data_IF_794955349754
#
_entry.id   IF_794955349754
#
_cell.length_a   1.000
_cell.length_b   1.000
_cell.length_c   1.000
_cell.angle_alpha   90.00
_cell.angle_beta   90.00
_cell.angle_gamma   90.00
#
_symmetry.space_group_name_H-M   'P 1'
#
loop_
_entity.id
_entity.type
_entity.pdbx_description
1 polymer ?
#
# COMPACT_ATOMS: atom_id res chain seq x y z
N UNK A 1 2.70 15.91 -25.01
CA UNK A 1 3.50 15.49 -23.69
C UNK A 1 2.76 14.63 -22.36
N UNK A 2 4.30 14.39 -21.73
CA UNK A 2 4.14 12.85 -20.97
C UNK A 2 3.33 12.72 -20.45
N UNK A 3 2.40 11.66 -20.37
CA UNK A 3 1.41 11.47 -19.29
C UNK A 3 1.75 10.37 -17.99
N UNK A 4 1.57 10.33 -17.22
CA UNK A 4 1.75 9.53 -15.93
C UNK A 4 0.66 9.07 -15.40
N UNK A 5 0.90 7.50 -14.79
CA UNK A 5 -0.09 7.17 -14.00
C UNK A 5 0.15 6.74 -12.73
N UNK A 6 -0.01 7.29 -11.45
CA UNK A 6 1.24 6.79 -10.69
C UNK A 6 0.17 5.84 -9.55
N UNK A 7 -0.09 4.57 -9.77
CA UNK A 7 -1.14 3.29 -9.80
C UNK A 7 -0.71 2.88 -8.25
N UNK A 8 -1.70 2.94 -7.44
CA UNK A 8 -1.52 2.02 -6.53
C UNK A 8 -2.30 0.16 -6.05
N UNK A 9 -2.56 -0.05 -7.58
CA UNK A 9 -3.88 -1.50 -7.33
C UNK A 9 -5.35 -0.64 -7.22
N UNK A 10 -5.72 0.12 -6.10
CA UNK A 10 -6.11 0.63 -5.71
C UNK A 10 -7.70 1.01 -6.38
N UNK A 11 -9.07 0.84 -6.17
CA UNK A 11 -10.01 1.54 -7.21
C UNK A 11 -10.10 2.69 -7.68
N UNK A 12 -9.36 3.76 -7.06
CA UNK A 12 -9.53 5.17 -7.56
C UNK A 12 -8.57 5.40 -8.69
N UNK A 13 -7.67 4.65 -8.46
CA UNK A 13 -6.33 5.00 -9.16
C UNK A 13 -6.46 3.99 -10.75
N UNK A 14 -6.81 2.75 -10.15
CA UNK A 14 -7.16 1.87 -11.36
C UNK A 14 -8.47 2.37 -12.25
N UNK A 15 -9.36 2.94 -11.84
CA UNK A 15 -10.89 3.65 -12.72
C UNK A 15 -9.98 4.45 -13.29
N UNK A 16 -8.73 5.35 -12.82
CA UNK A 16 -8.35 6.15 -13.88
C UNK A 16 -7.61 6.05 -14.92
N UNK A 17 -7.18 4.79 -14.85
CA UNK A 17 -6.29 4.08 -16.14
C UNK A 17 -7.79 3.43 -17.16
N UNK A 18 -8.89 2.87 -16.51
CA UNK A 18 -9.77 2.46 -17.55
C UNK A 18 -10.72 3.94 -17.90
N UNK A 19 -11.08 5.33 -17.04
CA UNK A 19 -11.29 6.10 -17.67
C UNK A 19 -10.32 6.41 -19.31
N UNK A 20 -9.20 6.80 -19.08
CA UNK A 20 -7.92 6.97 -20.26
C UNK A 20 -7.96 5.94 -21.09
N UNK A 21 -8.57 5.23 -20.67
CA UNK A 21 -8.56 3.85 -21.53
C UNK A 21 -9.85 3.92 -22.83
N UNK A 22 -11.11 4.24 -22.04
CA UNK A 22 -12.65 4.34 -22.25
C UNK A 22 -12.29 5.47 -23.53
N UNK A 23 -11.72 6.85 -23.35
CA UNK A 23 -12.50 7.37 -23.77
C UNK A 23 -10.69 7.94 -24.56
N UNK A 24 -9.44 7.13 -25.11
CA UNK A 24 -8.52 7.64 -25.43
C UNK A 24 -7.97 8.26 -25.62
N UNK A 25 -7.23 8.63 -23.97
CA UNK A 25 -6.56 9.76 -23.45
C UNK A 25 -5.00 8.67 -23.37
N UNK A 26 -4.10 9.98 -23.63
CA UNK A 26 -2.23 9.40 -23.20
C UNK A 26 -2.18 8.80 -22.36
N UNK A 27 -2.02 7.85 -22.10
CA UNK A 27 -0.87 7.54 -21.03
C UNK A 27 0.53 6.64 -21.78
N UNK A 28 1.44 7.31 -21.29
CA UNK A 28 2.44 7.42 -21.54
C UNK A 28 3.44 6.00 -20.92
N UNK A 29 3.08 6.09 -19.33
CA UNK A 29 3.80 5.17 -18.04
C UNK A 29 2.60 4.55 -16.88
N UNK A 30 2.53 4.24 -16.79
CA UNK A 30 1.49 3.40 -15.38
C UNK A 30 2.72 3.28 -14.57
N UNK A 31 2.70 3.93 -13.47
CA UNK A 31 3.71 3.60 -12.45
C UNK A 31 3.23 2.95 -11.18
N UNK A 32 3.60 1.97 -10.88
CA UNK A 32 3.58 1.43 -9.49
C UNK A 32 4.22 1.15 -8.79
N UNK A 33 4.37 1.17 -7.47
CA UNK A 33 5.76 1.37 -6.24
C UNK A 33 5.43 0.14 -5.68
N UNK A 34 6.20 -0.59 -5.62
CA UNK A 34 6.11 -2.07 -4.81
C UNK A 34 6.47 -1.65 -3.70
N UNK A 35 6.12 -1.41 -2.42
CA UNK A 35 6.70 -1.81 -1.12
C UNK A 35 6.94 -3.17 -0.44
N UNK A 36 8.48 -3.57 -0.16
CA UNK A 36 9.11 -4.50 -0.22
C UNK A 36 9.21 -4.93 1.50
N UNK A 37 8.89 -5.79 2.24
CA UNK A 37 9.14 -6.79 3.61
C UNK A 37 10.40 -6.82 3.73
N UNK A 38 10.84 -7.89 2.33
CA UNK A 38 12.06 -8.13 2.56
C UNK A 38 12.66 -8.28 0.83
N UNK A 39 13.49 -7.82 0.44
CA UNK A 39 14.17 -7.48 -0.84
C UNK A 39 14.92 -8.98 -0.75
N UNK A 40 15.55 -9.38 -0.05
CA UNK A 40 16.42 -10.56 -0.05
C UNK A 40 15.79 -11.54 -0.23
N UNK A 41 14.68 -12.00 0.28
CA UNK A 41 13.61 -12.92 0.36
C UNK A 41 12.68 -12.53 -0.89
N UNK A 42 12.18 -11.71 -1.32
CA UNK A 42 11.20 -10.86 -2.40
C UNK A 42 9.91 -11.33 -1.95
N UNK A 43 9.61 -10.96 -0.42
CA UNK A 43 8.86 -11.00 0.35
C UNK A 43 7.99 -9.20 0.00
N UNK A 44 6.55 -9.43 -0.81
CA UNK A 44 6.15 -7.76 -0.93
C UNK A 44 5.59 -7.50 0.58
N UNK A 45 5.61 -6.31 0.63
CA UNK A 45 4.71 -5.43 1.98
C UNK A 45 3.64 -5.30 1.76
N UNK A 46 3.16 -5.38 0.42
CA UNK A 46 1.93 -5.79 -0.13
C UNK A 46 0.83 -7.19 0.45
N UNK A 47 -0.14 -6.73 1.09
CA UNK A 47 -1.01 -8.82 1.50
C UNK A 47 -1.21 -9.18 -0.35
N UNK A 48 -0.70 -10.25 0.24
CA UNK A 48 -0.62 -11.59 -0.73
C UNK A 48 -1.84 -11.65 -1.96
N UNK A 49 -3.14 -11.28 -1.23
CA UNK A 49 -4.02 -11.18 -2.60
C UNK A 49 -4.07 -10.07 -3.38
N UNK A 50 -3.62 -8.84 -2.91
CA UNK A 50 -3.09 -7.79 -3.64
C UNK A 50 -2.23 -7.97 -4.67
N UNK A 51 -1.28 -8.55 -4.54
CA UNK A 51 0.34 -8.16 -4.96
C UNK A 51 0.01 -9.01 -6.25
N UNK A 52 -0.54 -10.32 -5.68
CA UNK A 52 -1.04 -11.31 -6.94
C UNK A 52 -1.81 -10.48 -8.23
N UNK A 53 -3.14 -9.88 -7.75
CA UNK A 53 -3.90 -9.28 -8.50
C UNK A 53 -3.38 -8.34 -9.36
N UNK A 54 -2.14 -7.47 -8.65
CA UNK A 54 -1.28 -6.23 -9.52
C UNK A 54 -0.63 -7.19 -10.34
N UNK A 55 0.01 -8.35 -10.23
CA UNK A 55 0.84 -9.39 -11.07
C UNK A 55 0.61 -9.81 -11.85
N UNK A 56 -0.35 -10.57 -11.61
CA UNK A 56 -1.00 -11.81 -12.56
C UNK A 56 -2.55 -11.09 -13.39
N UNK A 57 -2.86 -10.17 -13.13
CA UNK A 57 -4.29 -10.00 -13.25
C UNK A 57 -4.07 -8.34 -13.79
N UNK A 58 -3.77 -7.63 -13.21
CA UNK A 58 -3.70 -6.33 -13.65
C UNK A 58 -2.75 -5.58 -14.42
N UNK A 59 -1.26 -6.01 -14.46
CA UNK A 59 -0.40 -5.36 -15.22
C UNK A 59 -0.64 -6.54 -16.41
N UNK A 60 -0.86 -7.48 -16.80
CA UNK A 60 -1.59 -8.02 -18.13
C UNK A 60 -2.01 -7.67 -18.78
N UNK A 61 -3.43 -7.48 -18.13
CA UNK A 61 -4.50 -5.98 -18.47
C UNK A 61 -4.20 -4.69 -19.51
N UNK A 62 -3.68 -3.96 -18.48
CA UNK A 62 -2.95 -3.05 -18.99
C UNK A 62 -1.45 -3.05 -20.21
N UNK A 63 -1.01 -4.09 -20.04
CA UNK A 63 0.15 -4.51 -21.22
C UNK A 63 -0.54 -4.60 -22.84
N UNK A 64 -1.93 -5.98 -22.44
CA UNK A 64 -2.62 -5.74 -23.73
C UNK A 64 -3.54 -4.97 -24.21
N UNK A 65 -3.79 -3.36 -23.31
CA UNK A 65 -4.19 -2.26 -23.70
C UNK A 65 -2.97 -1.51 -24.29
N UNK A 66 -1.78 -2.16 -24.74
CA UNK A 66 -0.42 -1.33 -25.14
C UNK A 66 -0.19 -0.25 -24.61
N UNK A 67 -0.47 -0.43 -22.76
CA UNK A 67 0.52 1.09 -21.67
C UNK A 67 1.87 -0.08 -21.11
N UNK A 68 2.25 0.73 -21.27
CA UNK A 68 3.93 0.33 -20.58
C UNK A 68 4.26 0.78 -19.14
N UNK A 69 4.09 -0.58 -18.61
CA UNK A 69 4.01 -0.47 -16.94
C UNK A 69 5.64 -0.46 -16.21
N UNK A 70 6.22 0.55 -15.09
CA UNK A 70 7.10 0.72 -14.60
C UNK A 70 7.03 0.21 -13.11
N UNK A 71 7.69 -0.84 -12.89
CA UNK A 71 7.42 -0.91 -11.03
C UNK A 71 8.79 -0.54 -10.60
N UNK A 72 8.62 0.33 -9.29
CA UNK A 72 10.02 0.91 -8.66
C UNK A 72 9.72 0.04 -7.27
N UNK A 73 11.12 -0.14 -7.15
CA UNK A 73 11.43 -0.39 -5.14
C UNK A 73 12.22 0.71 -5.25
N UNK A 74 12.06 1.12 -3.95
CA UNK A 74 12.82 1.35 -2.88
C UNK A 74 14.35 0.70 -2.62
N UNK A 75 15.21 1.81 -2.57
CA UNK A 75 16.57 1.37 -2.77
C UNK A 75 16.52 0.26 -0.95
N UNK A 76 16.03 0.48 0.12
CA UNK A 76 15.72 -0.14 1.90
C UNK A 76 14.43 -0.97 1.19
N UNK A 77 13.93 -1.74 2.26
CA UNK A 77 12.84 -2.25 2.70
C UNK A 77 12.44 -2.02 4.17
N UNK A 78 11.01 -2.68 4.49
CA UNK A 78 11.25 -2.53 6.03
C UNK A 78 11.37 -3.15 6.65
N UNK A 79 12.61 -4.46 6.57
CA UNK A 79 13.84 -4.96 7.43
C UNK A 79 15.12 -3.82 7.88
N UNK A 80 14.87 -3.41 6.78
CA UNK A 80 16.30 -2.09 6.69
C UNK A 80 15.65 -0.94 7.45
N UNK A 81 14.24 -0.79 7.87
CA UNK A 81 13.59 0.05 8.89
C UNK A 81 13.35 0.06 10.16
N UNK A 82 13.29 -1.24 10.40
CA UNK A 82 12.99 -2.35 11.77
C UNK A 82 14.55 -2.17 12.44
N UNK A 83 15.20 -3.05 11.86
CA UNK A 83 17.00 -3.23 12.26
C UNK A 83 17.60 -1.39 12.17
N UNK A 84 16.89 -0.29 11.64
CA UNK A 84 17.76 1.03 11.91
C UNK A 84 18.03 1.35 12.96
N UNK A 85 19.83 1.66 13.17
CA UNK A 85 20.06 1.55 15.09
C UNK A 85 20.13 3.31 14.74
N UNK A 86 19.22 3.48 16.10
CA UNK A 86 19.06 4.85 16.00
C UNK A 86 20.47 5.67 16.62
N UNK A 87 20.89 6.75 16.22
CA UNK A 87 22.26 7.27 17.02
C UNK A 87 22.34 8.76 17.21
N UNK A 88 20.90 9.40 16.86
CA UNK A 88 20.76 10.59 17.06
C UNK A 88 19.58 10.88 17.96
N UNK A 89 19.27 10.05 19.10
CA UNK A 89 17.81 10.42 20.01
C UNK A 89 18.28 11.34 20.75
N UNK A 90 17.23 12.29 21.15
CA UNK A 90 17.05 12.97 22.33
C UNK A 90 17.17 12.39 23.42
N UNK A 91 16.68 11.04 23.49
CA UNK A 91 16.29 9.86 24.72
C UNK A 91 17.91 9.58 24.39
N UNK A 92 18.79 9.22 25.67
CA UNK A 92 20.65 9.01 25.28
C UNK A 92 20.23 7.45 24.78
N UNK A 93 19.41 7.07 25.98
CA UNK A 93 18.87 5.48 25.94
C UNK A 93 18.37 4.47 24.48
N UNK A 94 18.01 5.23 23.86
CA UNK A 94 17.65 4.85 22.14
C UNK A 94 18.88 4.95 21.41
N UNK A 95 20.39 5.77 21.52
CA UNK A 95 21.44 5.39 20.86
C UNK A 95 21.64 3.94 20.75
N UNK A 96 21.80 3.61 20.01
CA UNK A 96 21.97 1.88 20.00
C UNK A 96 21.79 1.01 19.44
N UNK A 97 20.25 1.19 19.87
CA UNK A 97 18.91 0.35 19.50
C UNK A 97 18.52 0.56 18.14
N UNK A 98 17.97 -0.57 17.60
CA UNK A 98 17.10 -0.47 16.71
C UNK A 98 15.69 -0.02 16.77
N UNK A 99 15.02 0.83 15.73
CA UNK A 99 14.54 2.02 15.61
C UNK A 99 12.98 0.90 15.99
N UNK A 100 12.83 -0.51 15.66
CA UNK A 100 11.47 -1.75 15.51
C UNK A 100 10.54 -0.99 15.09
N UNK A 101 9.12 -1.38 15.91
CA UNK A 101 7.74 -1.50 14.68
C UNK A 101 7.24 0.25 14.00
N UNK A 102 7.09 0.33 13.18
CA UNK A 102 6.21 1.45 12.71
C UNK A 102 5.38 2.09 13.36
N UNK A 103 5.20 3.60 13.66
CA UNK A 103 4.57 4.31 14.45
C UNK A 103 2.76 4.58 13.74
N UNK A 104 1.85 3.92 14.89
CA UNK A 104 0.47 4.10 14.37
C UNK A 104 0.41 5.85 13.78
N UNK A 105 -0.29 5.94 13.03
CA UNK A 105 -0.29 7.57 12.32
C UNK A 105 0.82 8.27 11.67
N UNK A 106 1.96 7.84 11.61
CA UNK A 106 3.47 7.89 11.25
C UNK A 106 3.71 6.90 10.60
N UNK A 107 3.31 6.62 9.65
CA UNK A 107 3.47 5.22 8.92
C UNK A 107 5.13 6.24 7.61
N UNK A 108 6.13 6.12 8.42
CA UNK A 108 7.77 5.82 8.29
C UNK A 108 7.52 4.66 6.62
N UNK A 109 7.40 3.92 6.93
CA UNK A 109 6.87 3.21 5.82
C UNK A 109 6.72 3.74 4.02
N UNK A 110 5.49 4.68 4.42
CA UNK A 110 5.01 5.15 3.35
C UNK A 110 6.15 6.17 2.70
N UNK A 111 6.71 7.17 3.59
CA UNK A 111 7.36 8.10 3.29
C UNK A 111 8.49 7.40 2.40
N UNK A 112 9.71 6.54 3.14
CA UNK A 112 10.40 5.83 2.75
C UNK A 112 10.65 4.90 1.77
N UNK A 113 9.59 3.77 1.46
CA UNK A 113 9.46 3.35 0.96
C UNK A 113 8.62 2.96 -0.24
N UNK A 114 7.63 4.20 -0.26
CA UNK A 114 6.56 4.56 -1.52
C UNK A 114 6.66 5.81 -1.91
N UNK A 115 7.30 6.79 -0.66
CA UNK A 115 7.09 8.16 -1.57
C UNK A 115 8.16 8.56 -2.20
N UNK A 116 9.38 8.29 -1.45
CA UNK A 116 10.90 8.22 -1.61
C UNK A 116 11.22 7.77 -3.65
N UNK A 117 11.15 6.69 -4.02
CA UNK A 117 11.11 6.43 -5.17
C UNK A 117 10.06 6.95 -6.01
N UNK A 118 8.74 7.20 -5.88
CA UNK A 118 8.01 7.91 -6.54
C UNK A 118 8.74 9.54 -6.47
N UNK A 119 9.01 10.11 -5.62
CA UNK A 119 9.78 11.38 -5.79
C UNK A 119 11.24 11.67 -6.63
N UNK A 120 11.93 10.44 -6.35
CA UNK A 120 13.24 10.66 -7.01
C UNK A 120 12.80 9.54 -8.63
N UNK A 121 11.92 9.11 -8.99
CA UNK A 121 11.44 8.51 -10.22
C UNK A 121 10.66 10.19 -11.11
N UNK A 122 10.15 10.88 -10.35
CA UNK A 122 9.04 12.08 -10.86
C UNK A 122 10.69 13.04 -11.23
N UNK A 123 11.35 13.45 -10.27
CA UNK A 123 12.48 13.79 -10.98
C UNK A 123 13.38 13.48 -11.91
N UNK A 124 13.66 11.91 -12.02
CA UNK A 124 13.97 11.51 -13.05
C UNK A 124 13.62 11.59 -14.68
N UNK A 125 12.25 12.50 -14.84
CA UNK A 125 11.56 12.54 -15.93
C UNK A 125 12.09 13.74 -16.16
N UNK A 126 12.14 13.50 -17.69
CA UNK A 126 12.26 15.17 -18.41
C UNK A 126 11.61 15.80 -19.38
N UNK A 127 11.55 17.16 -19.36
CA UNK A 127 10.40 17.75 -19.69
C UNK A 127 8.91 17.67 -19.03
N UNK A 128 8.06 18.49 -19.72
CA UNK A 128 6.29 18.36 -19.02
C UNK A 128 5.73 17.01 -18.46
N UNK A 129 5.06 16.53 -17.72
CA UNK A 129 4.21 16.00 -17.77
C UNK A 129 3.47 15.96 -17.25
N UNK A 130 1.94 15.80 -16.97
CA UNK A 130 0.71 15.49 -16.49
C UNK A 130 0.78 13.72 -15.82
N UNK A 131 0.42 14.14 -14.46
CA UNK A 131 0.09 13.52 -13.63
C UNK A 131 -1.67 13.06 -13.53
N UNK A 132 -2.20 11.91 -13.76
CA UNK A 132 -3.51 11.44 -13.53
C UNK A 132 -3.18 10.51 -12.20
N UNK A 133 -4.34 11.43 -11.81
CA UNK A 133 -4.83 11.02 -10.13
C UNK A 133 -6.22 9.93 -9.97
N UNK A 134 -6.11 9.26 -8.82
CA UNK A 134 -7.35 8.89 -8.56
C UNK A 134 -7.80 9.68 -7.74
N UNK A 135 -8.60 10.74 -7.26
CA UNK A 135 -9.59 11.48 -6.79
C UNK A 135 -10.75 11.44 -7.37
N UNK A 136 -11.71 10.86 -6.60
CA UNK A 136 -13.36 11.04 -7.12
C UNK A 136 -14.09 12.52 -6.90
N UNK A 137 -15.06 12.37 -7.96
CA UNK A 137 -15.96 13.48 -8.33
C UNK A 137 -16.26 14.23 -6.99
N UNK A 138 -16.37 13.08 -5.64
CA UNK A 138 -17.27 13.98 -4.28
C UNK A 138 -16.39 13.51 -3.18
N UNK A 139 -14.45 14.04 -3.73
CA UNK A 139 -13.91 14.41 -2.68
C UNK A 139 -13.53 15.89 -2.79
N UNK A 140 -14.09 16.73 -2.74
CA UNK A 140 -13.96 18.61 -3.00
C UNK A 140 -12.63 19.19 -2.72
N UNK A 141 -12.40 18.62 -1.44
CA UNK A 141 -11.40 19.14 -0.60
C UNK A 141 -9.81 18.27 -1.15
N UNK A 142 -10.01 17.46 -1.71
CA UNK A 142 -8.85 17.28 -2.49
C UNK A 142 -8.55 17.35 -3.54
N UNK A 143 -9.74 17.56 -4.06
CA UNK A 143 -9.38 18.37 -5.63
C UNK A 143 -8.92 19.95 -5.37
N UNK A 144 -9.04 20.46 -4.17
CA UNK A 144 -8.74 21.91 -4.48
C UNK A 144 -7.33 21.85 -3.85
N UNK A 145 -6.66 20.74 -3.75
CA UNK A 145 -5.25 20.41 -3.74
C UNK A 145 -4.48 20.36 -4.72
N UNK A 146 -4.80 19.90 -5.84
CA UNK A 146 -4.45 19.44 -6.93
C UNK A 146 -3.13 20.98 -7.21
N UNK A 147 -2.27 20.26 -8.00
CA UNK A 147 -0.86 21.52 -8.61
C UNK A 147 -1.53 21.08 -10.09
N UNK A 148 -1.05 22.48 -10.98
CA UNK A 148 -1.11 22.31 -12.14
C UNK A 148 -1.07 21.26 -13.14
N UNK A 149 0.27 20.19 -12.88
CA UNK A 149 0.80 19.29 -13.73
C UNK A 149 -0.53 18.05 -13.29
N UNK A 150 -1.23 18.31 -12.48
CA UNK A 150 -2.49 16.91 -11.76
C UNK A 150 -3.69 16.97 -12.55
N UNK A 151 -4.16 16.09 -12.89
CA UNK A 151 -5.97 15.72 -13.11
C UNK A 151 -6.06 14.48 -13.13
N UNK A 152 -7.59 15.13 -12.46
CA UNK A 152 -8.60 13.58 -12.15
C UNK A 152 -9.57 13.55 -12.88
N UNK A 153 -9.20 12.34 -13.46
CA UNK A 153 -9.77 11.69 -14.51
C UNK A 153 -11.41 11.55 -14.13
N UNK A 154 -11.21 11.13 -12.43
CA UNK A 154 -12.28 10.83 -12.05
C UNK A 154 -13.19 12.32 -11.56
N UNK A 155 -13.11 13.05 -11.23
CA UNK A 155 -13.40 14.14 -11.24
C UNK A 155 -13.69 15.18 -12.95
N UNK A 156 -13.11 14.90 -13.65
CA UNK A 156 -13.30 15.39 -15.35
C UNK A 156 -14.64 14.45 -16.05
N UNK A 157 -15.11 13.32 -15.58
CA UNK A 157 -15.92 12.58 -16.17
C UNK A 157 -16.94 12.22 -15.04
N UNK A 158 -16.83 12.95 -13.61
CA UNK A 158 -18.26 13.14 -12.98
C UNK A 158 -18.17 11.65 -11.97
N UNK A 159 -17.45 10.49 -11.91
CA UNK A 159 -17.48 9.18 -11.04
C UNK A 159 -16.73 10.08 -10.04
N UNK A 160 -17.60 9.23 -9.05
CA UNK A 160 -17.37 9.01 -7.57
C UNK A 160 -16.77 8.02 -7.30
N UNK A 161 -16.52 7.71 -5.78
CA UNK A 161 -15.87 6.76 -5.48
C UNK A 161 -16.69 5.42 -5.48
N UNK A 162 -18.05 5.19 -5.39
CA UNK A 162 -18.77 4.47 -5.64
C UNK A 162 -18.96 3.96 -7.52
N UNK A 163 -18.82 4.72 -8.30
CA UNK A 163 -19.35 4.51 -9.81
C UNK A 163 -17.26 3.96 -10.02
N UNK A 164 -16.14 4.63 -9.18
CA UNK A 164 -15.14 3.87 -9.17
C UNK A 164 -14.54 2.32 -9.20
N UNK A 165 -15.63 1.90 -8.38
CA UNK A 165 -15.40 0.55 -7.48
C UNK A 165 -16.30 -0.09 -8.50
N UNK A 166 -17.78 0.03 -9.12
CA UNK A 166 -18.52 -0.57 -9.90
C UNK A 166 -17.63 -0.48 -11.13
N UNK A 167 -16.92 0.75 -11.99
CA UNK A 167 -15.97 0.32 -12.85
C UNK A 167 -14.62 -0.85 -13.11
N UNK A 168 -14.31 -0.43 -11.78
CA UNK A 168 -13.30 -1.44 -12.07
C UNK A 168 -13.57 -2.96 -11.53
N UNK A 169 -14.83 -3.16 -10.81
CA UNK A 169 -15.13 -4.41 -11.07
C UNK A 169 -15.66 -5.00 -12.58
N UNK A 170 -16.52 -4.18 -13.21
CA UNK A 170 -16.83 -4.40 -14.74
C UNK A 170 -15.75 -4.45 -15.67
N UNK A 171 -14.76 -3.66 -15.55
CA UNK A 171 -13.51 -4.09 -15.89
C UNK A 171 -12.71 -5.32 -15.61
N UNK A 172 -12.91 -5.95 -14.58
CA UNK A 172 -12.35 -7.19 -13.94
C UNK A 172 -11.18 -6.94 -13.44
N UNK A 173 -11.10 -5.54 -12.85
CA UNK A 173 -9.82 -5.20 -12.59
C UNK A 173 -9.54 -4.27 -10.81
N UNK A 174 -10.70 -4.61 -10.14
CA UNK A 174 -11.20 -4.38 -8.75
C UNK A 174 -10.73 -5.54 -8.25
N UNK A 175 -9.88 -4.78 -7.20
CA UNK A 175 -8.60 -5.25 -6.32
C UNK A 175 -9.88 -6.41 -5.46
N UNK A 176 -8.91 -7.84 -4.69
CA UNK A 176 -9.67 -8.77 -4.25
C UNK A 176 -10.15 -8.25 -2.84
N UNK A 177 -8.91 -7.32 -2.12
CA UNK A 177 -9.00 -6.60 -0.83
C UNK A 177 -10.39 -5.97 -0.32
N UNK A 178 -10.69 -5.32 -1.47
CA UNK A 178 -12.30 -4.95 -0.93
C UNK A 178 -13.60 -5.75 -0.49
N UNK A 179 -13.47 -7.62 -0.50
CA UNK A 179 -13.86 -7.92 0.20
C UNK A 179 -13.47 -8.30 1.62
N UNK A 180 -12.48 -7.69 2.54
CA UNK A 180 -12.18 -7.85 3.67
C UNK A 180 -11.59 -6.31 4.24
N UNK A 181 -11.24 -5.34 3.72
CA UNK A 181 -11.04 -4.31 3.79
C UNK A 181 -11.31 -3.23 2.84
N UNK A 182 -11.58 -1.90 3.62
CA UNK A 182 -11.67 -0.52 2.76
C UNK A 182 -10.16 0.18 2.16
N UNK A 183 -9.33 -0.65 2.35
CA UNK A 183 -7.88 0.15 2.36
C UNK A 183 -6.80 -0.81 2.19
N UNK A 184 -6.29 -0.12 0.94
CA UNK A 184 -4.94 -1.09 0.88
C UNK A 184 -3.79 -0.44 1.71
N UNK A 185 -3.00 -1.77 2.34
CA UNK A 185 -1.89 -0.94 3.05
C UNK A 185 -0.81 -2.46 3.21
N UNK A 186 0.35 -2.12 3.66
CA UNK A 186 1.09 -3.53 4.15
C UNK A 186 0.45 -4.35 5.27
N UNK A 187 1.05 -5.41 5.13
CA UNK A 187 0.46 -6.61 5.74
C UNK A 187 0.75 -6.18 7.42
N UNK A 188 2.15 -5.61 7.15
CA UNK A 188 2.94 -4.80 8.71
C UNK A 188 2.46 -3.95 9.25
N UNK A 189 1.14 -3.39 8.83
CA UNK A 189 1.22 -2.31 9.06
C UNK A 189 0.72 -1.81 10.38
N UNK A 190 1.10 -0.68 11.50
CA UNK A 190 0.08 -1.14 12.93
C UNK A 190 -0.72 -0.13 12.62
N UNK A 191 -1.51 0.83 11.19
CA UNK A 191 -2.74 0.78 11.12
C UNK A 191 -3.97 0.08 10.67
N UNK A 192 -3.66 -1.05 10.52
CA UNK A 192 -4.18 -1.98 10.20
C UNK A 192 -5.23 -1.97 11.79
N UNK A 193 -6.84 -2.43 11.57
CA UNK A 193 -7.78 -2.83 12.11
C UNK A 193 -7.39 -4.44 12.34
N UNK A 194 -8.25 -4.71 13.48
CA UNK A 194 -7.82 -6.27 14.47
C UNK A 194 -8.56 -7.18 13.12
N UNK A 195 -9.38 -6.79 12.66
CA UNK A 195 -10.06 -7.65 11.46
C UNK A 195 -9.13 -7.84 10.42
N UNK A 196 -8.13 -6.85 9.98
CA UNK A 196 -7.21 -6.86 8.92
C UNK A 196 -6.32 -7.82 9.21
N UNK A 197 -6.01 -7.81 10.68
CA UNK A 197 -4.92 -8.69 11.36
C UNK A 197 -5.21 -9.82 11.15
N UNK A 198 -6.39 -10.33 11.45
CA UNK A 198 -7.08 -11.62 11.96
C UNK A 198 -7.11 -12.53 10.84
N UNK A 199 -7.34 -11.75 9.60
CA UNK A 199 -7.76 -12.32 7.71
C UNK A 199 -6.19 -12.34 7.86
N UNK A 200 -4.93 -11.51 7.99
CA UNK A 200 -4.24 -12.13 8.24
C UNK A 200 -3.26 -13.26 8.62
N UNK A 201 -3.57 -13.17 9.87
CA UNK A 201 -3.34 -14.37 10.38
C UNK A 201 -3.91 -15.91 10.42
N UNK A 202 -5.09 -15.46 9.94
CA UNK A 202 -5.79 -16.62 9.75
C UNK A 202 -5.42 -17.55 7.86
N UNK A 203 -5.13 -16.44 7.13
CA UNK A 203 -4.68 -16.79 5.46
C UNK A 203 -3.11 -16.94 5.07
N UNK A 204 -2.71 -16.23 6.04
CA UNK A 204 -1.36 -16.29 6.14
C UNK A 204 -0.28 -16.26 6.98
N UNK A 205 -0.55 -17.26 7.71
CA UNK A 205 -0.34 -17.56 9.25
C UNK A 205 1.85 -17.42 9.18
N UNK A 206 2.31 -17.76 8.09
CA UNK A 206 3.76 -17.70 7.41
C UNK A 206 4.17 -15.97 7.83
N UNK A 207 3.19 -15.18 7.19
CA UNK A 207 3.71 -13.54 7.03
C UNK A 207 3.03 -13.57 8.97
N UNK A 208 1.94 -13.60 9.49
CA UNK A 208 1.97 -13.56 10.84
C UNK A 208 3.62 -13.83 11.78
N UNK A 209 4.02 -15.45 11.21
CA UNK A 209 5.39 -15.56 11.90
C UNK A 209 6.28 -14.89 11.83
N UNK A 210 6.41 -13.91 10.80
CA UNK A 210 7.45 -13.18 10.73
C UNK A 210 6.99 -11.81 11.09
N UNK A 211 5.74 -11.53 11.77
CA UNK A 211 5.95 -10.53 12.73
C UNK A 211 6.01 -10.70 14.47
N UNK A 212 5.86 -12.15 14.72
CA UNK A 212 5.81 -12.51 15.59
C UNK A 212 7.93 -13.14 16.10
N UNK A 213 8.20 -13.53 15.35
CA UNK A 213 9.66 -13.95 15.09
C UNK A 213 10.88 -11.37 15.65
N UNK A 214 10.06 -10.90 14.59
CA UNK A 214 10.18 -9.75 15.13
C UNK A 214 10.38 -8.89 16.12
N UNK A 215 8.62 -9.38 16.94
CA UNK A 215 8.34 -9.08 18.21
C UNK A 215 9.48 -9.65 19.47
N UNK A 216 10.22 -10.47 19.36
CA UNK A 216 11.50 -11.22 19.90
C UNK A 216 12.29 -10.44 20.18
N UNK A 217 12.99 -9.32 18.99
CA UNK A 217 14.03 -8.79 19.01
C UNK A 217 14.43 -7.74 19.96
N UNK A 218 15.49 -7.97 20.59
CA UNK A 218 15.82 -7.41 21.63
C UNK A 218 15.72 -5.72 21.51
N UNK A 219 15.93 -4.62 22.62
CA UNK A 219 16.69 -3.38 22.19
C UNK A 219 15.65 -2.64 21.22
N UNK A 220 14.66 -2.64 21.23
CA UNK A 220 13.80 -1.90 20.30
C UNK A 220 13.58 -0.56 20.71
N UNK A 221 13.05 0.72 20.16
CA UNK A 221 12.89 1.64 20.14
C UNK A 221 11.57 1.55 20.48
N UNK A 222 10.67 1.26 19.43
CA UNK A 222 9.30 1.10 19.51
C UNK A 222 8.95 -0.33 19.86
N UNK A 223 8.66 -0.72 21.11
CA UNK A 223 8.07 -1.51 21.64
C UNK A 223 6.35 -1.88 21.28
N UNK A 224 5.72 -1.10 20.92
CA UNK A 224 4.27 -1.65 20.29
C UNK A 224 4.10 -2.01 19.06
N UNK A 225 3.31 -2.86 18.78
CA UNK A 225 3.53 -3.37 17.58
C UNK A 225 2.17 -2.46 16.90
N UNK A 226 1.16 -2.22 17.15
CA UNK A 226 -0.25 -1.44 17.03
C UNK A 226 -0.57 -0.35 17.95
N UNK A 227 -0.34 0.92 17.61
CA UNK A 227 -0.50 2.02 18.63
C UNK A 227 -0.10 2.17 19.96
N UNK A 228 1.30 1.07 20.42
CA UNK A 228 1.56 1.59 21.50
C UNK A 228 1.34 0.57 21.60
N UNK A 229 0.09 -0.83 21.72
CA UNK A 229 -0.27 -2.16 21.87
C UNK A 229 1.01 -3.42 21.80
N UNK A 230 1.72 -3.71 22.63
CA UNK A 230 2.94 -5.06 22.47
C UNK A 230 2.06 -6.10 21.31
N UNK A 231 2.72 -6.64 20.87
CA UNK A 231 2.45 -7.92 19.83
C UNK A 231 2.08 -8.74 20.80
N UNK A 232 2.13 -9.39 21.44
CA UNK A 232 1.51 -10.51 22.37
C UNK A 232 -0.19 -10.49 22.74
N UNK A 233 -0.61 -8.93 23.14
CA UNK A 233 -1.43 -8.36 23.48
C UNK A 233 -2.27 -8.13 21.89
N UNK A 234 -1.73 -7.97 20.63
CA UNK A 234 -2.50 -7.94 19.71
C UNK A 234 -2.86 -9.36 19.07
N UNK A 235 -1.97 -10.12 19.56
CA UNK A 235 -2.24 -11.62 18.98
C UNK A 235 -3.09 -11.97 19.81
N UNK A 236 -3.00 -12.05 21.29
CA UNK A 236 -4.61 -12.71 21.68
C UNK A 236 -5.88 -11.97 21.45
N UNK A 237 -6.25 -10.71 20.98
CA UNK A 237 -7.18 -10.15 20.42
C UNK A 237 -7.79 -10.69 19.13
N UNK A 238 -6.75 -11.29 18.43
CA UNK A 238 -6.66 -11.70 16.84
C UNK A 238 -7.24 -13.17 17.17
N UNK A 239 -6.65 -13.61 18.20
CA UNK A 239 -7.29 -15.06 18.35
C UNK A 239 -8.48 -15.09 19.06
N UNK A 240 -9.14 -14.49 19.60
CA UNK A 240 -10.41 -14.23 20.02
C UNK A 240 -11.59 -14.08 18.82
N UNK A 241 -10.57 -13.09 18.15
CA UNK A 241 -11.67 -12.83 16.74
C UNK A 241 -11.92 -13.76 16.00
N UNK A 242 -10.95 -14.24 15.70
CA UNK A 242 -10.37 -16.11 15.04
C UNK A 242 -11.08 -16.61 15.35
N UNK A 243 -11.46 -17.17 16.68
CA UNK A 243 -11.94 -18.16 17.23
C UNK A 243 -13.74 -18.03 17.40
N UNK A 244 -13.63 -16.31 17.28
CA UNK A 244 -15.66 -16.12 17.24
C UNK A 244 -16.26 -15.74 15.71
N UNK A 245 -15.15 -15.57 14.85
CA UNK A 245 -15.84 -15.45 13.74
C UNK A 245 -15.88 -16.46 12.50
N UNK A 246 -14.52 -17.63 12.81
CA UNK A 246 -14.02 -18.64 12.06
C UNK A 246 -13.98 -19.81 12.46
N UNK A 247 -13.99 -20.05 13.93
CA UNK A 247 -14.15 -21.08 14.71
C UNK A 247 -15.62 -22.05 14.49
N UNK A 248 -16.41 -21.28 13.82
CA UNK A 248 -17.96 -22.06 13.56
C UNK A 248 -18.53 -22.18 12.27
N UNK A 249 -17.30 -21.78 11.38
CA UNK A 249 -17.34 -22.77 9.83
C UNK A 249 -16.39 -23.69 9.58
N UNK A 250 -16.05 -24.12 10.91
CA UNK A 250 -15.13 -25.76 10.96
C UNK A 250 -15.53 -26.65 11.86
N UNK A 251 -16.56 -26.43 12.75
CA UNK A 251 -17.10 -27.60 13.24
C UNK A 251 -18.60 -27.81 12.47
#
# INVERSE_FOLDING_TARGET
MNTLCFWSGGKDSTASIILAHIHHLPITEIVFCEVMFDKSRNISGEIPEHIDFIRNIAIPIFEEWGYKIKILHADCDYMDLFFHTVTRSKTEENNGKHSGWLIGGRCAGNDRLKMKPIRQYRKSIEGEYIEYVGIAADEPKRLERLTDNKRSLLYEYHCTEEMAYELCKNYGLLSPIYSFTRRNGCWFCPNQSYNELAHLKFLHPELWEELKVLSCVPDLVSRGFRYGVPFDEVEERIDKIITENWGLLHT
#
